data_IF_615789972866
#
_entry.id   IF_615789972866
#
_cell.length_a   1.000
_cell.length_b   1.000
_cell.length_c   1.000
_cell.angle_alpha   90.00
_cell.angle_beta   90.00
_cell.angle_gamma   90.00
#
_symmetry.space_group_name_H-M   'P 1'
#
loop_
_entity.id
_entity.type
_entity.pdbx_description
1 polymer ?
#
# COMPACT_ATOMS: atom_id res chain seq x y z
N UNK A 1 13.59 -8.59 -16.49
CA UNK A 1 12.81 -7.60 -15.59
C UNK A 1 11.95 -9.13 -14.91
N UNK A 2 12.60 -8.94 -13.48
CA UNK A 2 11.59 -10.50 -13.10
C UNK A 2 10.18 -9.66 -12.21
N UNK A 3 8.93 -9.59 -13.12
CA UNK A 3 7.92 -10.02 -12.78
C UNK A 3 7.37 -10.70 -11.57
N UNK A 4 8.27 -11.55 -10.72
CA UNK A 4 7.97 -11.99 -9.53
C UNK A 4 8.34 -10.87 -8.63
N UNK A 5 6.79 -10.43 -7.65
CA UNK A 5 6.92 -9.68 -6.65
C UNK A 5 7.58 -10.79 -5.46
N UNK A 6 8.43 -9.50 -5.07
CA UNK A 6 9.23 -10.33 -3.47
C UNK A 6 7.98 -10.17 -2.60
N UNK A 7 8.69 -11.01 -1.53
CA UNK A 7 7.39 -11.39 -0.21
C UNK A 7 7.93 -9.83 0.71
N UNK A 8 8.96 -9.09 0.64
CA UNK A 8 8.83 -7.31 0.87
C UNK A 8 8.19 -6.61 0.01
N UNK A 9 8.24 -6.73 -1.08
CA UNK A 9 7.07 -6.14 -1.89
C UNK A 9 5.51 -6.44 -1.26
N UNK A 10 5.09 -7.05 -1.26
CA UNK A 10 3.71 -7.32 -0.82
C UNK A 10 3.41 -6.99 0.80
N UNK A 11 4.29 -7.47 1.48
CA UNK A 11 3.72 -7.14 2.62
C UNK A 11 4.10 -5.45 2.70
N UNK A 12 5.14 -4.83 1.87
CA UNK A 12 4.59 -2.86 1.95
C UNK A 12 3.50 -2.76 1.36
N UNK A 13 3.16 -3.71 0.60
CA UNK A 13 1.74 -3.29 -0.24
C UNK A 13 0.44 -3.44 0.37
N UNK A 14 0.54 -4.47 1.07
CA UNK A 14 -0.62 -4.73 2.40
C UNK A 14 -0.62 -3.46 3.31
N UNK A 15 0.38 -3.75 4.05
CA UNK A 15 0.40 -3.02 5.18
C UNK A 15 0.43 -1.49 5.15
N UNK A 16 0.56 -0.51 3.96
CA UNK A 16 0.18 0.93 3.74
C UNK A 16 -1.17 0.95 3.45
N UNK A 17 -1.59 -0.30 2.09
CA UNK A 17 -3.00 -0.09 1.34
C UNK A 17 -4.19 -0.49 2.73
N UNK A 18 -3.71 -1.23 3.67
CA UNK A 18 -4.43 -1.20 5.31
C UNK A 18 -4.67 -0.54 6.21
N UNK A 19 -3.60 0.73 5.93
CA UNK A 19 -3.23 1.65 6.74
C UNK A 19 -3.90 2.74 5.96
N UNK A 20 -4.79 2.52 4.61
CA UNK A 20 -5.39 3.95 4.07
C UNK A 20 -4.70 4.74 3.01
N UNK A 21 -3.34 4.00 2.73
CA UNK A 21 -2.67 4.91 1.75
C UNK A 21 -2.97 4.32 0.05
N UNK A 22 -3.46 5.57 -0.97
CA UNK A 22 -3.78 4.93 -1.93
C UNK A 22 -2.51 4.21 -2.54
N UNK A 23 -2.82 3.69 -4.34
CA UNK A 23 -2.20 2.85 -4.60
C UNK A 23 -0.91 3.47 -5.41
N UNK A 24 -1.10 5.03 -5.86
CA UNK A 24 -0.25 5.71 -6.38
C UNK A 24 1.06 6.20 -4.79
N UNK A 25 1.07 6.39 -3.22
CA UNK A 25 1.40 6.60 -2.70
C UNK A 25 2.19 5.10 -2.06
N UNK A 26 1.67 3.71 -2.09
CA UNK A 26 2.39 2.66 -1.85
C UNK A 26 3.41 2.37 -3.21
N UNK A 27 2.91 3.11 -4.68
CA UNK A 27 4.48 2.34 -5.72
C UNK A 27 4.90 3.65 -5.23
N UNK A 28 4.65 5.17 -4.92
CA UNK A 28 5.89 5.53 -4.26
C UNK A 28 6.49 5.51 -3.03
N UNK A 29 6.50 5.04 -2.19
CA UNK A 29 6.94 4.01 -1.27
C UNK A 29 7.81 2.76 -1.69
N UNK A 30 7.31 1.71 -2.56
CA UNK A 30 8.33 1.41 -3.07
C UNK A 30 8.99 1.34 -3.92
N UNK A 31 8.87 2.46 -4.49
CA UNK A 31 10.23 3.39 -5.62
C UNK A 31 11.39 3.72 -4.58
N UNK A 32 11.15 4.21 -3.63
CA UNK A 32 11.69 4.66 -2.58
C UNK A 32 12.75 3.98 -2.00
N UNK A 33 12.07 2.64 -1.56
CA UNK A 33 12.87 1.23 -1.18
C UNK A 33 13.46 0.40 -2.12
N UNK A 34 13.56 1.04 -3.13
CA UNK A 34 14.39 0.59 -4.33
C UNK A 34 13.41 -0.18 -5.82
N UNK A 35 12.33 -0.40 -5.17
CA UNK A 35 11.69 -1.24 -6.37
C UNK A 35 10.29 -0.57 -6.98
N UNK A 36 10.44 -0.85 -8.40
CA UNK A 36 9.81 0.06 -9.32
C UNK A 36 8.77 -0.62 -9.91
N UNK A 37 7.78 -0.47 -9.02
CA UNK A 37 6.17 -0.70 -9.89
C UNK A 37 5.30 0.30 -9.52
N UNK A 38 4.45 -0.02 -11.07
CA UNK A 38 3.45 1.30 -11.28
C UNK A 38 2.71 1.19 -10.43
N UNK A 39 1.51 2.11 -10.15
CA UNK A 39 0.47 2.00 -9.47
C UNK A 39 -1.05 0.91 -10.10
N UNK A 40 -0.78 0.73 -11.33
CA UNK A 40 -1.77 -0.20 -11.83
C UNK A 40 -1.30 -1.83 -11.65
N UNK A 41 0.20 -1.72 -11.22
CA UNK A 41 0.67 -3.03 -11.02
C UNK A 41 0.34 -3.42 -8.94
N UNK A 42 0.70 -2.33 -8.53
CA UNK A 42 -0.04 -2.49 -7.35
C UNK A 42 -1.32 -2.99 -7.21
N UNK A 43 -2.28 -2.03 -7.60
CA UNK A 43 -3.85 -2.93 -7.98
C UNK A 43 -3.70 -4.03 -8.12
N UNK A 44 -3.03 -4.50 -9.06
CA UNK A 44 -3.48 -5.83 -9.93
C UNK A 44 -2.62 -6.92 -8.68
N UNK A 45 -2.29 -6.54 -8.50
CA UNK A 45 -1.00 -7.57 -7.24
C UNK A 45 -2.28 -7.55 -5.96
N UNK A 46 -3.07 -6.20 -5.59
CA UNK A 46 -3.80 -6.34 -4.37
C UNK A 46 -4.81 -6.81 -4.75
N UNK A 47 -5.46 -7.30 -5.95
CA UNK A 47 -6.63 -7.75 -6.13
C UNK A 47 -6.20 -9.50 -6.05
N UNK A 48 -5.38 -10.11 -6.75
CA UNK A 48 -4.47 -11.16 -6.32
C UNK A 48 -4.72 -11.29 -5.52
N UNK A 49 -4.02 -10.61 -3.69
CA UNK A 49 -3.84 -11.37 -2.92
C UNK A 49 -5.35 -11.03 -1.82
N UNK A 50 -6.47 -10.49 -2.53
CA UNK A 50 -7.62 -10.25 -1.98
C UNK A 50 -8.91 -11.45 -2.17
N UNK A 51 -7.74 -12.31 -3.35
CA UNK A 51 -8.78 -13.17 -4.28
C UNK A 51 -8.35 -14.42 -3.55
N UNK A 52 -6.45 -14.65 -3.11
CA UNK A 52 -6.50 -15.71 -2.40
C UNK A 52 -6.58 -15.45 -0.62
N UNK A 53 -6.84 -14.47 -0.21
CA UNK A 53 -6.73 -14.29 1.00
C UNK A 53 -7.99 -13.59 1.19
N UNK A 54 -8.90 -13.76 1.38
CA UNK A 54 -10.08 -13.23 1.67
C UNK A 54 -10.74 -12.16 2.99
N UNK A 55 -10.15 -13.15 3.68
CA UNK A 55 -10.42 -13.23 5.53
C UNK A 55 -9.06 -11.81 5.53
N UNK A 56 -8.38 -11.06 4.86
CA UNK A 56 -7.84 -9.82 5.31
C UNK A 56 -9.18 -8.84 5.07
N UNK A 57 -10.20 -9.24 4.11
CA UNK A 57 -10.95 -7.68 4.10
C UNK A 57 -12.20 -8.65 5.25
N UNK A 58 -12.60 -7.59 6.41
CA UNK A 58 -14.47 -7.52 6.94
C UNK A 58 -15.10 -7.70 5.65
N UNK A 59 -16.35 -8.18 6.32
CA UNK A 59 -17.75 -8.38 5.39
C UNK A 59 -18.09 -7.24 4.57
N UNK A 60 -17.94 -6.08 4.84
CA UNK A 60 -18.18 -5.04 4.79
C UNK A 60 -16.90 -4.06 3.73
N UNK A 61 -16.31 -4.63 3.66
CA UNK A 61 -15.00 -4.43 2.19
C UNK A 61 -13.83 -3.78 3.22
N UNK A 62 -14.16 -3.22 4.45
CA UNK A 62 -13.14 -2.81 5.06
C UNK A 62 -11.85 -3.71 5.84
N UNK A 63 -10.48 -3.19 5.64
CA UNK A 63 -9.21 -3.65 5.90
C UNK A 63 -9.27 -4.55 7.71
N UNK A 64 -9.26 -5.53 7.82
CA UNK A 64 -9.49 -6.43 9.18
C UNK A 64 -8.07 -5.92 9.49
N UNK A 65 -7.17 -5.12 10.16
CA UNK A 65 -6.35 -4.58 10.60
C UNK A 65 -5.81 -5.92 11.40
N UNK A 66 -6.14 -6.31 12.36
CA UNK A 66 -6.37 -7.64 12.66
C UNK A 66 -5.25 -8.82 12.24
N UNK A 67 -6.47 -9.06 11.35
CA UNK A 67 -6.60 -10.03 10.21
C UNK A 67 -4.72 -9.66 9.42
N UNK A 68 -4.23 -8.64 8.82
CA UNK A 68 -3.68 -8.25 8.27
C UNK A 68 -1.97 -8.27 9.12
N UNK A 69 -1.89 -7.63 10.23
CA UNK A 69 -0.64 -7.60 10.69
C UNK A 69 -0.70 -9.31 11.49
N UNK A 70 -1.48 -9.88 11.90
CA UNK A 70 -1.19 -11.72 12.09
C UNK A 70 -0.68 -12.33 10.58
N UNK A 71 -0.92 -12.14 9.58
CA UNK A 71 -1.13 -12.09 8.08
C UNK A 71 0.43 -12.31 8.04
N UNK A 72 0.96 -11.16 8.48
CA UNK A 72 2.06 -10.21 7.80
C UNK A 72 3.31 -11.34 9.00
N UNK A 73 2.50 -11.49 10.25
CA UNK A 73 3.41 -12.15 11.33
C UNK A 73 3.55 -13.67 10.82
N UNK A 74 2.59 -14.37 10.18
CA UNK A 74 2.80 -15.64 9.55
C UNK A 74 4.05 -15.57 8.69
N UNK A 75 4.33 -14.59 7.88
CA UNK A 75 4.83 -14.64 6.91
C UNK A 75 6.57 -14.93 7.37
N UNK A 76 7.24 -15.81 7.65
CA UNK A 76 8.32 -16.50 7.94
C UNK A 76 9.50 -15.61 7.76
N UNK A 77 9.23 -14.42 7.89
CA UNK A 77 10.34 -12.83 8.28
C UNK A 77 11.02 -13.09 9.26
N UNK A 78 12.06 -12.72 9.42
CA UNK A 78 12.18 -11.83 10.64
C UNK A 78 11.95 -10.64 11.17
N UNK A 79 11.44 -10.51 12.24
CA UNK A 79 10.28 -9.49 13.17
C UNK A 79 11.72 -8.17 12.83
N UNK A 80 12.40 -8.29 12.92
CA UNK A 80 13.76 -6.98 12.31
C UNK A 80 13.00 -6.50 11.06
N UNK A 81 13.59 -7.50 9.97
CA UNK A 81 13.54 -7.28 8.31
C UNK A 81 12.04 -6.89 8.39
N UNK A 82 10.74 -7.46 9.36
CA UNK A 82 9.34 -6.92 8.69
C UNK A 82 9.27 -5.13 9.41
N UNK A 83 9.86 -5.13 10.81
CA UNK A 83 9.69 -3.77 10.88
C UNK A 83 10.56 -2.80 10.78
N UNK A 84 11.94 -3.12 9.53
CA UNK A 84 12.21 -2.40 8.71
C UNK A 84 11.43 -2.04 7.42
N UNK A 85 11.04 -2.75 6.97
CA UNK A 85 9.87 -2.71 6.02
C UNK A 85 8.67 -2.33 5.94
N UNK A 86 8.23 -2.23 7.31
CA UNK A 86 7.18 -1.53 8.10
C UNK A 86 7.01 0.06 8.70
N UNK A 87 8.28 0.15 8.73
CA UNK A 87 9.24 1.21 9.68
C UNK A 87 8.71 2.50 8.68
N UNK A 88 7.66 3.53 9.22
CA UNK A 88 7.08 4.82 9.19
C UNK A 88 8.52 5.77 8.97
N UNK A 89 8.93 5.97 7.48
CA UNK A 89 9.89 7.30 7.65
C UNK A 89 8.99 8.60 7.49
N UNK A 90 9.83 9.50 7.65
CA UNK A 90 9.55 10.44 7.48
C UNK A 90 9.13 11.20 5.89
N UNK A 91 9.51 10.47 5.25
CA UNK A 91 9.42 10.48 3.71
C UNK A 91 7.50 9.64 3.64
N UNK A 92 7.47 8.41 4.33
CA UNK A 92 5.76 8.03 4.17
C UNK A 92 5.09 9.15 4.29
N UNK A 93 5.42 9.83 5.38
CA UNK A 93 4.32 10.84 6.03
C UNK A 93 4.45 11.60 5.27
N UNK A 94 5.57 12.26 4.29
CA UNK A 94 5.50 13.84 3.19
C UNK A 94 4.94 13.31 1.91
N UNK A 95 4.49 12.01 1.63
CA UNK A 95 3.68 11.78 0.58
C UNK A 95 2.19 11.40 1.48
N UNK A 96 2.34 11.10 2.12
CA UNK A 96 0.91 10.77 3.10
C UNK A 96 0.53 12.67 2.79
N UNK A 97 1.22 13.19 3.26
CA UNK A 97 0.39 14.96 2.85
C UNK A 97 0.67 15.68 1.78
N UNK A 98 0.98 15.22 0.82
CA UNK A 98 1.56 15.62 -0.65
C UNK A 98 0.15 14.97 -1.63
N UNK A 99 -0.22 13.63 -1.08
CA UNK A 99 -1.69 13.02 -1.42
C UNK A 99 -2.84 13.83 -0.94
N UNK A 100 -2.45 14.43 0.03
CA UNK A 100 -4.04 14.89 0.48
C UNK A 100 -4.14 15.99 -0.43
N UNK A 101 -3.22 16.90 -0.71
CA UNK A 101 -2.84 18.24 -1.47
C UNK A 101 -3.33 18.15 -2.91
N UNK A 102 -3.40 16.98 -3.69
CA UNK A 102 -3.29 17.01 -4.86
C UNK A 102 -4.74 16.75 -5.12
N UNK A 103 -6.12 16.14 -3.97
CA UNK A 103 -7.32 15.79 -3.95
C UNK A 103 -7.86 17.01 -4.14
N UNK A 104 -7.16 18.14 -3.74
CA UNK A 104 -8.09 19.82 -3.44
C UNK A 104 -7.83 20.27 -4.75
N UNK A 105 -6.95 20.12 -5.52
CA UNK A 105 -6.79 21.18 -6.86
C UNK A 105 -7.66 20.55 -7.55
N UNK A 106 -7.61 19.15 -8.30
CA UNK A 106 -7.88 18.95 -9.54
C UNK A 106 -9.60 18.64 -9.41
N UNK A 107 -10.53 18.90 -8.22
CA UNK A 107 -11.78 18.82 -8.07
C UNK A 107 -11.87 20.51 -8.07
N UNK A 108 -11.07 21.29 -7.59
CA UNK A 108 -11.26 22.87 -7.46
C UNK A 108 -11.24 23.57 -9.24
N UNK A 109 -10.79 22.86 -10.13
CA UNK A 109 -10.55 23.12 -11.38
C UNK A 109 -11.68 23.05 -12.12
N UNK A 110 -12.57 22.11 -12.05
CA UNK A 110 -13.58 21.41 -12.06
C UNK A 110 -14.83 22.23 -12.16
N UNK A 111 -14.95 22.59 -10.90
CA UNK A 111 -16.06 23.29 -10.35
C UNK A 111 -16.43 24.86 -10.31
N UNK A 112 -15.44 25.69 -11.51
CA UNK A 112 -15.58 27.08 -11.82
C UNK A 112 -14.99 27.39 -13.46
N UNK A 113 -15.63 26.39 -14.10
CA UNK A 113 -16.19 26.58 -15.49
C UNK A 113 -17.90 25.85 -15.68
N UNK A 114 -18.95 26.23 -14.82
CA UNK A 114 -20.14 26.90 -15.77
C UNK A 114 -20.38 27.92 -15.26
#
# INVERSE_FOLDING_TARGET
>A
MDDRWSDAEIIILIYFISRGFTDLAVSHVLHVRGYRRPPSAVWQMLQVILEHYPYLQTKTGHWDIDQVDEWIDSLSMEHEAVNWLISCTNIDAAIADEDCFDFIDVYAITAFAS
#
